data_IF_204633935237
#
_entry.id   IF_204633935237
#
_cell.length_a   1.000
_cell.length_b   1.000
_cell.length_c   1.000
_cell.angle_alpha   90.00
_cell.angle_beta   90.00
_cell.angle_gamma   90.00
#
_symmetry.space_group_name_H-M   'P 1'
#
loop_
_entity.id
_entity.type
_entity.pdbx_description
1 polymer ?
#
# COMPACT_ATOMS: atom_id res chain seq x y z
N UNK A 1 13.33 10.34 -6.42
CA UNK A 1 12.46 9.60 -5.44
C UNK A 1 13.50 9.37 -4.50
N UNK A 2 13.09 8.90 -3.06
CA UNK A 2 13.58 8.87 -1.93
C UNK A 2 12.44 7.48 -1.59
N UNK A 3 13.26 6.51 -1.05
CA UNK A 3 12.62 4.98 -0.80
C UNK A 3 12.46 5.02 0.74
N UNK A 4 11.51 4.70 1.52
CA UNK A 4 11.71 4.74 2.69
C UNK A 4 11.89 3.33 3.58
N UNK A 5 11.94 2.36 2.60
CA UNK A 5 11.65 0.81 2.70
C UNK A 5 12.57 -0.22 1.73
N UNK A 6 12.42 0.20 0.55
CA UNK A 6 13.41 -0.09 -0.31
C UNK A 6 14.71 -0.86 0.31
N UNK A 7 15.11 -2.08 -0.07
CA UNK A 7 16.90 -2.55 0.46
C UNK A 7 17.18 -2.24 1.55
N UNK A 8 16.42 -2.39 2.81
CA UNK A 8 16.52 -2.09 3.36
C UNK A 8 15.68 -3.02 4.66
N UNK A 9 16.09 -4.22 4.48
CA UNK A 9 15.73 -5.70 4.71
C UNK A 9 16.33 -5.93 6.15
N UNK A 10 15.90 -6.28 7.24
CA UNK A 10 15.87 -6.37 8.79
C UNK A 10 16.43 -4.63 9.64
N UNK A 11 16.37 -3.80 8.49
CA UNK A 11 16.87 -2.40 9.10
C UNK A 11 15.73 -1.82 9.91
N UNK A 12 15.49 -0.85 10.52
CA UNK A 12 14.63 -0.31 11.54
C UNK A 12 13.82 0.79 10.40
N UNK A 13 12.52 0.35 9.87
CA UNK A 13 11.78 1.22 9.60
C UNK A 13 12.02 3.08 9.44
N UNK A 14 11.90 4.02 9.28
CA UNK A 14 12.45 4.94 9.83
C UNK A 14 10.98 5.79 9.57
N UNK A 15 9.92 5.46 10.51
CA UNK A 15 8.70 6.03 10.35
C UNK A 15 8.49 5.37 12.26
N UNK A 16 8.58 4.06 11.93
CA UNK A 16 8.10 3.59 13.07
C UNK A 16 9.24 2.51 14.18
N UNK A 17 10.68 2.66 13.54
CA UNK A 17 11.54 2.09 13.84
C UNK A 17 11.44 0.43 14.09
N UNK A 18 10.15 -0.47 13.74
CA UNK A 18 10.36 -1.74 13.53
C UNK A 18 10.69 -2.55 12.14
N UNK A 19 11.47 -3.39 12.24
CA UNK A 19 12.24 -4.15 11.45
C UNK A 19 11.33 -4.22 9.98
N UNK A 20 12.16 -3.70 9.03
CA UNK A 20 11.59 -4.04 7.44
C UNK A 20 11.87 -5.24 7.46
N UNK A 21 10.75 -5.89 6.52
CA UNK A 21 10.88 -7.55 6.28
C UNK A 21 10.85 -7.40 4.54
N UNK A 22 11.69 -8.18 4.27
CA UNK A 22 11.61 -8.64 2.08
C UNK A 22 10.80 -9.96 2.72
N UNK A 23 9.97 -9.83 1.39
CA UNK A 23 9.46 -11.28 0.53
C UNK A 23 9.45 -11.07 -0.62
N UNK A 24 9.33 -12.08 -1.06
CA UNK A 24 9.37 -12.77 -2.62
C UNK A 24 8.47 -13.36 -3.01
N UNK A 25 7.36 -12.68 -3.77
CA UNK A 25 6.18 -12.27 -4.43
C UNK A 25 6.63 -12.60 -6.11
N UNK A 26 6.08 -13.92 -6.29
CA UNK A 26 6.06 -14.27 -7.44
C UNK A 26 7.56 -13.49 -8.52
N UNK A 27 8.41 -14.18 -7.37
CA UNK A 27 10.09 -13.55 -8.20
C UNK A 27 9.83 -12.64 -8.20
N UNK A 28 9.55 -11.07 -7.74
CA UNK A 28 9.61 -9.95 -7.30
C UNK A 28 9.91 -9.75 -5.43
N UNK A 29 10.95 -9.22 -5.13
CA UNK A 29 11.45 -8.60 -4.01
C UNK A 29 10.68 -7.49 -3.63
N UNK A 30 10.05 -7.67 -2.43
CA UNK A 30 9.20 -6.44 -1.59
C UNK A 30 9.33 -6.22 -0.87
N UNK A 31 10.02 -5.21 -0.26
CA UNK A 31 9.89 -4.94 1.00
C UNK A 31 8.47 -3.99 1.82
N UNK A 32 8.49 -4.48 3.02
CA UNK A 32 7.12 -3.83 3.72
C UNK A 32 7.69 -3.81 5.16
N UNK A 33 6.92 -2.96 5.92
CA UNK A 33 6.59 -3.05 7.33
C UNK A 33 5.93 -3.13 7.89
N UNK A 34 5.05 -4.06 8.81
CA UNK A 34 4.55 -4.73 9.41
C UNK A 34 3.60 -3.51 10.18
N UNK A 35 3.55 -2.69 10.46
CA UNK A 35 3.58 -1.52 11.32
C UNK A 35 2.83 -0.60 10.51
N UNK A 36 3.92 -0.30 9.29
CA UNK A 36 3.13 1.23 8.50
C UNK A 36 2.68 0.33 7.79
N UNK A 37 2.61 -0.57 6.96
CA UNK A 37 1.96 -1.32 5.87
C UNK A 37 1.19 -2.93 6.71
N UNK A 38 0.34 -2.61 7.12
CA UNK A 38 -0.52 -3.90 7.90
C UNK A 38 -0.65 -4.36 6.52
N UNK A 39 -0.67 -6.22 6.28
CA UNK A 39 -1.31 -6.69 5.38
C UNK A 39 -2.93 -5.87 5.31
N UNK A 40 -3.08 -6.42 4.04
CA UNK A 40 -4.56 -5.62 3.83
C UNK A 40 -5.76 -6.19 4.15
N UNK A 41 -6.70 -6.19 4.46
CA UNK A 41 -7.80 -7.30 5.40
C UNK A 41 -7.57 -8.07 4.08
N UNK A 42 -7.63 -9.34 4.38
CA UNK A 42 -7.64 -10.49 3.25
C UNK A 42 -8.66 -10.77 2.92
N UNK A 43 -9.42 -9.90 2.38
CA UNK A 43 -10.89 -10.02 1.22
C UNK A 43 -11.06 -8.51 0.91
N UNK A 44 -10.65 -7.54 0.68
CA UNK A 44 -11.00 -6.45 0.26
C UNK A 44 -11.29 -7.06 -1.32
N UNK A 45 -12.08 -7.74 -1.60
CA UNK A 45 -12.76 -7.88 -2.89
C UNK A 45 -14.09 -6.81 -2.62
N UNK A 46 -13.44 -5.84 -4.07
CA UNK A 46 -14.53 -4.56 -3.96
C UNK A 46 -13.90 -3.50 -3.43
N UNK A 47 -13.60 -2.43 -3.34
CA UNK A 47 -13.92 -1.24 -3.48
C UNK A 47 -15.31 -0.50 -4.13
N UNK A 48 -16.30 -0.97 -3.42
CA UNK A 48 -17.48 -0.49 -4.41
C UNK A 48 -17.47 0.34 -5.08
N UNK A 49 -17.67 0.57 -6.25
CA UNK A 49 -17.59 2.02 -7.70
C UNK A 49 -17.82 3.11 -6.54
N UNK A 50 -16.87 3.82 -6.58
CA UNK A 50 -16.92 5.54 -6.21
C UNK A 50 -18.07 5.66 -7.12
N UNK A 51 -18.87 6.25 -6.22
CA UNK A 51 -20.45 6.69 -6.93
C UNK A 51 -20.21 7.54 -7.86
N UNK A 52 -20.78 7.18 -9.14
CA UNK A 52 -20.77 8.53 -10.44
C UNK A 52 -21.40 9.92 -9.83
N UNK A 53 -20.39 10.67 -9.67
CA UNK A 53 -21.22 12.23 -9.24
C UNK A 53 -22.17 12.55 -10.48
N UNK A 54 -23.13 13.11 -10.29
CA UNK A 54 -24.76 13.31 -11.28
C UNK A 54 -23.80 14.22 -11.84
N UNK A 55 -24.69 13.50 -13.39
CA UNK A 55 -24.51 14.72 -14.42
C UNK A 55 -25.32 15.78 -14.31
N UNK A 56 -24.34 16.86 -13.83
CA UNK A 56 -25.31 18.46 -14.06
C UNK A 56 -25.34 18.66 -15.31
N UNK A 57 -27.23 18.61 -15.87
CA UNK A 57 -27.74 18.62 -17.04
C UNK A 57 -27.63 20.26 -16.74
N UNK A 58 -27.18 21.11 -17.90
CA UNK A 58 -27.45 22.26 -18.00
C UNK A 58 -27.76 22.79 -19.56
N UNK A 59 -29.39 22.22 -19.52
CA UNK A 59 -29.89 22.82 -20.86
C UNK A 59 -30.49 24.82 -20.61
N UNK A 60 -29.61 25.47 -21.78
CA UNK A 60 -30.29 26.45 -21.90
C UNK A 60 -29.48 26.57 -23.30
#
# INVERSE_FOLDING_TARGET
LQHHVYGRDGQPCRRCGQSVTKTVLAGRSTYSCRRCQPPGPAGAADPAPLAPTSRRKKET
#
